data_IF_873225052492
#
_entry.id   IF_873225052492
#
_cell.length_a   1.000
_cell.length_b   1.000
_cell.length_c   1.000
_cell.angle_alpha   90.00
_cell.angle_beta   90.00
_cell.angle_gamma   90.00
#
_symmetry.space_group_name_H-M   'P 1'
#
loop_
_entity.id
_entity.type
_entity.pdbx_description
1 polymer ?
#
# COMPACT_ATOMS: atom_id res chain seq x y z
N UNK A 1 -13.13 15.02 -9.17
CA UNK A 1 -11.30 16.37 -8.96
C UNK A 1 -10.60 16.29 -9.82
N UNK A 2 -10.19 16.84 -11.23
CA UNK A 2 -9.14 16.71 -11.60
C UNK A 2 -7.84 17.57 -11.04
N UNK A 3 -7.23 16.32 -10.26
CA UNK A 3 -6.06 17.12 -9.90
C UNK A 3 -5.06 17.08 -10.78
N UNK A 4 -4.31 18.39 -10.91
CA UNK A 4 -3.33 19.01 -11.64
C UNK A 4 -2.00 17.73 -11.55
N UNK A 5 -2.49 16.98 -13.04
CA UNK A 5 -1.40 16.15 -12.68
C UNK A 5 0.08 16.90 -13.47
N UNK A 6 0.19 18.29 -13.34
CA UNK A 6 1.03 19.08 -13.57
C UNK A 6 2.34 18.53 -12.97
N UNK A 7 2.74 18.30 -12.07
CA UNK A 7 3.34 17.70 -11.47
C UNK A 7 4.20 15.88 -10.87
N UNK A 8 2.96 15.47 -11.90
CA UNK A 8 2.98 13.66 -12.03
C UNK A 8 4.53 12.93 -12.03
N UNK A 9 5.37 13.59 -13.16
CA UNK A 9 6.21 12.96 -13.00
C UNK A 9 7.53 13.57 -12.25
N UNK A 10 7.19 14.56 -11.85
CA UNK A 10 8.31 14.68 -10.25
C UNK A 10 7.65 14.05 -9.10
N UNK A 11 6.54 13.66 -8.47
CA UNK A 11 5.99 12.74 -7.88
C UNK A 11 6.40 11.56 -7.82
N UNK A 12 6.50 11.36 -9.26
CA UNK A 12 6.45 9.44 -9.31
C UNK A 12 8.16 9.46 -9.58
N UNK A 13 8.89 10.27 -9.73
CA UNK A 13 10.19 9.91 -9.84
C UNK A 13 10.62 10.03 -8.07
N UNK A 14 10.03 11.10 -7.86
CA UNK A 14 10.75 11.52 -6.01
C UNK A 14 10.06 9.99 -5.02
N UNK A 15 8.87 9.46 -5.75
CA UNK A 15 8.57 8.55 -5.08
C UNK A 15 9.20 7.20 -4.83
N UNK A 16 9.62 6.71 -6.80
CA UNK A 16 10.51 5.77 -6.81
C UNK A 16 11.80 6.24 -5.98
N UNK A 17 12.58 7.36 -6.01
CA UNK A 17 13.80 7.33 -5.21
C UNK A 17 13.51 7.01 -3.78
N UNK A 18 12.73 7.82 -2.95
CA UNK A 18 12.22 7.61 -1.22
C UNK A 18 11.92 6.10 -1.53
N UNK A 19 11.47 4.96 -2.41
CA UNK A 19 11.05 3.76 -1.91
C UNK A 19 12.90 2.87 -2.26
N UNK A 20 13.18 3.19 -2.86
CA UNK A 20 14.73 2.48 -2.82
C UNK A 20 15.79 2.64 -1.62
N UNK A 21 15.05 3.55 -1.18
CA UNK A 21 15.86 4.12 0.33
C UNK A 21 15.18 3.17 1.12
N UNK A 22 13.90 2.66 1.09
CA UNK A 22 13.12 2.11 2.30
C UNK A 22 13.72 0.39 1.87
N UNK A 23 14.05 -0.27 2.92
CA UNK A 23 15.03 -1.39 2.68
C UNK A 23 13.70 -2.38 3.72
N UNK A 24 13.74 -2.30 4.87
CA UNK A 24 12.94 -2.80 5.54
C UNK A 24 12.44 -1.93 6.85
N UNK A 25 10.83 -2.20 7.08
CA UNK A 25 10.59 -1.38 8.38
C UNK A 25 9.98 -2.85 9.58
N UNK A 26 10.10 -2.50 10.78
CA UNK A 26 9.84 -3.32 11.81
C UNK A 26 8.60 -3.22 12.19
N UNK A 27 7.34 -3.88 12.29
CA UNK A 27 6.01 -3.83 12.48
C UNK A 27 5.91 -4.70 13.83
N UNK A 28 5.01 -3.76 14.84
CA UNK A 28 4.92 -4.56 16.04
C UNK A 28 3.95 -5.30 16.13
N UNK A 29 2.53 -5.05 15.01
CA UNK A 29 1.91 -6.13 15.21
C UNK A 29 2.68 -7.55 14.69
N UNK A 30 3.30 -7.89 13.60
CA UNK A 30 3.61 -9.09 13.06
C UNK A 30 5.15 -9.34 14.29
N UNK A 31 5.71 -8.48 14.76
CA UNK A 31 6.85 -8.63 15.41
C UNK A 31 7.99 -8.94 14.68
N UNK A 32 7.96 -8.89 13.23
CA UNK A 32 8.94 -8.77 12.59
C UNK A 32 8.91 -7.63 11.84
N UNK A 33 10.01 -7.64 10.44
CA UNK A 33 10.45 -6.62 9.66
C UNK A 33 9.45 -7.21 8.16
N UNK A 34 8.94 -5.72 8.20
CA UNK A 34 8.26 -5.87 6.48
C UNK A 34 9.16 -5.54 5.09
N UNK A 35 9.59 -5.65 4.26
CA UNK A 35 10.38 -5.55 3.17
C UNK A 35 9.45 -5.20 2.18
N UNK A 36 10.44 -3.87 1.54
CA UNK A 36 10.30 -2.70 0.34
C UNK A 36 10.45 -3.29 -0.67
N UNK A 37 9.86 -4.50 -1.52
CA UNK A 37 10.80 -4.78 -2.31
C UNK A 37 10.59 -4.68 -3.59
N UNK A 38 10.89 -4.71 -4.62
CA UNK A 38 10.49 -4.74 -6.11
C UNK A 38 9.25 -5.10 -6.53
N UNK A 39 8.29 -5.98 -6.27
CA UNK A 39 7.08 -6.41 -6.16
C UNK A 39 6.51 -5.26 -5.82
N UNK A 40 6.37 -4.82 -4.45
CA UNK A 40 5.56 -3.38 -4.04
C UNK A 40 5.60 -2.10 -4.75
N UNK A 41 6.82 -2.07 -5.33
CA UNK A 41 6.98 -0.93 -6.25
C UNK A 41 6.18 -0.73 -7.29
N UNK A 42 6.57 -1.98 -7.85
CA UNK A 42 5.43 -2.28 -9.46
C UNK A 42 4.29 -2.54 -8.84
N UNK A 43 3.87 -2.80 -7.88
CA UNK A 43 2.30 -2.92 -7.43
C UNK A 43 1.74 -1.13 -7.58
N UNK A 44 2.62 0.00 -7.17
CA UNK A 44 2.61 1.22 -7.21
C UNK A 44 2.41 1.49 -8.60
N UNK A 45 2.69 1.23 -9.68
CA UNK A 45 2.72 1.36 -10.98
C UNK A 45 1.76 0.74 -11.85
N UNK A 46 1.44 -0.51 -11.72
CA UNK A 46 0.85 -1.80 -12.35
C UNK A 46 -0.54 -2.06 -10.96
N UNK A 47 -1.61 -2.17 -11.92
CA UNK A 47 -2.59 -3.07 -11.32
C UNK A 47 -2.70 -4.04 -11.32
N UNK A 48 -2.45 -5.06 -12.57
CA UNK A 48 -1.99 -6.59 -12.78
C UNK A 48 -0.71 -6.22 -13.77
N UNK A 49 -0.48 -7.26 -14.22
CA UNK A 49 0.39 -7.77 -15.02
C UNK A 49 -0.19 -6.89 -16.35
N UNK A 50 0.92 -6.01 -17.10
CA UNK A 50 0.78 -5.10 -18.17
C UNK A 50 -0.63 -3.97 -17.63
N UNK A 51 -0.77 -4.01 -17.39
CA UNK A 51 -2.03 -3.29 -16.97
C UNK A 51 -1.37 -1.83 -16.17
N UNK A 52 -1.23 -0.49 -16.15
CA UNK A 52 -0.67 0.25 -15.97
C UNK A 52 -2.23 0.74 -15.21
N UNK A 53 -1.77 1.60 -13.43
CA UNK A 53 -2.51 2.54 -13.07
C UNK A 53 -3.52 3.47 -13.56
N UNK A 54 -4.01 4.42 -13.69
CA UNK A 54 -3.91 5.60 -13.98
C UNK A 54 -3.32 6.75 -12.98
N UNK A 55 -2.93 7.57 -14.07
CA UNK A 55 -1.89 8.75 -13.05
C UNK A 55 -2.32 9.08 -11.69
N UNK A 56 -3.55 9.73 -11.96
CA UNK A 56 -4.25 10.35 -10.42
C UNK A 56 -4.02 8.95 -9.73
N UNK A 57 -4.56 7.26 -9.81
CA UNK A 57 -3.85 6.42 -8.69
C UNK A 57 -2.17 6.49 -8.46
N UNK A 58 -1.57 6.57 -9.75
CA UNK A 58 -0.22 6.41 -9.18
C UNK A 58 0.16 7.14 -8.47
N UNK A 59 0.01 8.81 -8.81
CA UNK A 59 0.17 9.97 -7.90
C UNK A 59 -0.06 9.89 -6.58
N UNK A 60 -1.44 9.58 -6.44
CA UNK A 60 -1.92 9.22 -4.90
C UNK A 60 -1.00 8.56 -4.04
N UNK A 61 -0.33 7.23 -5.09
CA UNK A 61 0.12 6.19 -3.69
C UNK A 61 1.51 7.11 -3.82
N UNK A 62 2.26 7.69 -4.51
CA UNK A 62 3.79 7.85 -4.63
C UNK A 62 3.53 9.21 -3.49
N UNK A 63 2.95 9.89 -3.48
CA UNK A 63 2.82 11.17 -2.90
C UNK A 63 2.41 10.43 -1.41
N UNK A 64 1.62 9.58 -0.90
CA UNK A 64 1.01 8.93 0.25
C UNK A 64 2.80 8.36 0.66
N UNK A 65 3.04 8.03 -0.29
CA UNK A 65 4.23 6.31 0.27
C UNK A 65 4.98 6.90 1.56
N UNK A 66 5.42 8.26 1.69
CA UNK A 66 6.72 8.36 2.92
C UNK A 66 5.53 8.01 4.15
N UNK A 67 4.59 7.69 4.43
CA UNK A 67 3.19 7.71 5.36
C UNK A 67 3.55 6.28 5.59
N UNK A 68 3.83 5.08 4.79
CA UNK A 68 3.79 3.94 4.76
C UNK A 68 4.74 3.22 6.30
N UNK A 69 6.09 3.99 6.09
CA UNK A 69 6.89 3.31 7.22
C UNK A 69 6.57 3.93 8.44
N UNK A 70 5.64 4.56 8.74
CA UNK A 70 4.94 5.54 10.13
C UNK A 70 4.03 4.40 10.14
N UNK A 71 3.05 4.10 9.25
CA UNK A 71 1.55 3.56 9.83
C UNK A 71 2.34 1.89 10.40
N UNK A 72 3.21 1.15 9.96
CA UNK A 72 3.68 0.22 10.21
C UNK A 72 4.67 0.37 11.37
N UNK A 73 5.42 1.44 11.78
CA UNK A 73 5.90 1.10 12.58
C UNK A 73 5.14 1.21 13.97
N UNK A 74 4.15 1.96 14.05
CA UNK A 74 3.40 2.56 14.81
C UNK A 74 1.93 1.34 15.46
N UNK A 75 1.49 0.44 14.47
CA UNK A 75 0.77 -0.26 14.10
C UNK A 75 1.08 -1.67 15.33
N UNK A 76 -0.02 -1.26 15.90
CA UNK A 76 0.10 -2.74 17.14
C UNK A 76 -1.55 -3.55 16.38
N UNK A 77 -1.94 -3.35 15.92
CA UNK A 77 -3.20 -4.02 15.78
C UNK A 77 -3.99 -3.74 14.63
N UNK A 78 -4.54 -4.43 13.59
CA UNK A 78 -4.92 -5.04 12.16
C UNK A 78 -6.26 -4.60 12.06
N UNK A 79 -6.27 -4.14 10.95
CA UNK A 79 -7.99 -3.77 10.48
C UNK A 79 -8.40 -4.33 9.52
N UNK A 80 -8.11 -5.55 8.76
CA UNK A 80 -8.32 -6.37 8.09
C UNK A 80 -7.56 -7.15 7.63
N UNK A 81 -7.77 -8.28 7.21
CA UNK A 81 -6.98 -9.58 6.54
C UNK A 81 -8.34 -10.49 5.98
N UNK A 82 -7.47 -10.85 4.60
CA UNK A 82 -7.88 -11.69 3.07
C UNK A 82 -7.26 -12.21 2.77
N UNK A 83 -7.53 -13.53 3.02
CA UNK A 83 -6.78 -14.79 2.30
C UNK A 83 -7.21 -15.23 0.95
N UNK A 84 -6.50 -15.38 0.30
CA UNK A 84 -6.98 -15.63 -1.55
C UNK A 84 -6.14 -16.82 -2.03
N UNK A 85 -6.63 -17.45 -3.05
CA UNK A 85 -5.63 -18.69 -3.98
C UNK A 85 -5.03 -17.52 -5.08
N UNK A 86 -3.89 -17.01 -5.03
CA UNK A 86 -3.36 -16.53 -6.68
C UNK A 86 -2.26 -17.08 -7.10
N UNK A 87 -2.17 -16.81 -8.20
CA UNK A 87 -0.78 -17.43 -9.61
C UNK A 87 -0.09 -16.38 -8.66
N UNK A 88 1.29 -16.84 -8.17
CA UNK A 88 2.20 -15.76 -8.39
C UNK A 88 3.61 -16.56 -8.96
N UNK A 89 4.43 -15.38 -9.18
CA UNK A 89 5.56 -15.52 -9.92
C UNK A 89 6.98 -15.62 -9.18
N UNK A 90 7.20 -17.07 -9.35
CA UNK A 90 7.94 -17.59 -8.03
C UNK A 90 9.58 -18.06 -9.22
N UNK A 91 10.69 -17.40 -8.24
CA UNK A 91 11.42 -17.98 -9.06
C UNK A 91 12.25 -19.29 -7.96
N UNK A 92 12.42 -20.51 -8.86
CA UNK A 92 12.71 -21.65 -8.18
C UNK A 92 13.46 -22.21 -9.26
N UNK A 93 15.14 -22.95 -8.64
CA UNK A 93 15.99 -23.41 -9.71
C UNK A 93 16.31 -22.72 -10.90
N UNK A 94 16.56 -21.01 -10.65
CA UNK A 94 16.54 -20.62 -11.41
C UNK A 94 15.91 -20.22 -12.96
N UNK A 95 14.65 -20.61 -12.50
CA UNK A 95 13.42 -20.81 -13.71
C UNK A 95 12.12 -19.54 -12.57
N UNK A 96 11.84 -18.52 -13.68
CA UNK A 96 10.21 -18.11 -13.12
C UNK A 96 9.42 -18.42 -13.44
N UNK A 97 8.18 -19.62 -12.31
CA UNK A 97 7.45 -20.30 -12.28
C UNK A 97 6.41 -19.49 -12.36
N UNK A 98 4.99 -20.04 -12.14
CA UNK A 98 3.87 -19.56 -12.03
C UNK A 98 3.73 -20.39 -11.45
N UNK A 99 3.17 -20.31 -9.88
CA UNK A 99 2.46 -21.28 -9.48
C UNK A 99 0.95 -20.70 -7.91
N UNK A 100 0.66 -21.62 -8.10
CA UNK A 100 -1.21 -21.38 -7.55
C UNK A 100 -0.27 -21.49 -5.61
N UNK A 101 -0.91 -20.10 -5.11
CA UNK A 101 -0.07 -20.42 -3.83
C UNK A 101 -1.36 -19.16 -2.63
N UNK A 102 -1.60 -19.74 -1.69
CA UNK A 102 -2.16 -19.42 -0.50
C UNK A 102 -1.18 -17.24 -0.72
N UNK A 103 -2.12 -16.50 -0.83
CA UNK A 103 -1.77 -14.92 -0.66
C UNK A 103 -2.64 -14.49 0.43
N UNK A 104 -2.18 -14.05 1.43
CA UNK A 104 -2.83 -13.28 2.62
C UNK A 104 -2.11 -11.87 2.63
N UNK A 105 -3.19 -11.05 2.61
CA UNK A 105 -3.35 -9.60 2.61
C UNK A 105 -3.94 -9.25 3.97
N UNK A 106 -3.33 -8.38 4.58
CA UNK A 106 -3.25 -7.47 5.91
C UNK A 106 -3.07 -5.63 5.90
N UNK A 107 -3.72 -5.55 6.36
CA UNK A 107 -4.76 -4.36 6.21
C UNK A 107 -4.76 -3.36 7.43
N UNK A 108 -4.14 -2.22 7.55
CA UNK A 108 -3.91 -1.44 8.50
C UNK A 108 -4.12 -0.04 8.27
N UNK A 109 -5.32 0.48 9.01
CA UNK A 109 -5.89 1.89 8.74
C UNK A 109 -5.36 2.77 9.68
N UNK A 110 -4.70 4.00 9.94
CA UNK A 110 -4.46 4.89 9.90
C UNK A 110 -4.59 6.34 9.89
N UNK A 111 -4.76 7.64 10.95
CA UNK A 111 -5.27 8.88 10.41
C UNK A 111 -3.64 9.39 11.10
N UNK A 112 -2.30 9.90 9.74
CA UNK A 112 -1.54 10.57 10.42
C UNK A 112 -1.58 11.74 9.26
N UNK A 113 -0.82 12.76 9.74
CA UNK A 113 -0.94 14.07 9.45
C UNK A 113 -2.49 14.68 8.59
N UNK A 114 -3.21 14.13 9.39
CA UNK A 114 -4.36 14.63 9.70
C UNK A 114 -5.02 14.01 7.91
N UNK A 115 -4.50 12.72 7.48
CA UNK A 115 -4.73 11.86 6.15
C UNK A 115 -4.88 10.16 6.56
N UNK A 116 -6.54 10.26 6.37
CA UNK A 116 -6.49 8.72 6.76
C UNK A 116 -6.21 7.63 5.78
N UNK A 117 -4.72 6.39 5.81
CA UNK A 117 -4.36 5.90 4.76
C UNK A 117 -4.46 4.19 5.31
N UNK A 118 -4.44 3.04 4.20
CA UNK A 118 -4.89 2.22 4.58
C UNK A 118 -3.31 1.50 3.42
N UNK A 119 -2.61 1.09 4.52
CA UNK A 119 -1.28 0.54 4.12
C UNK A 119 -1.67 -1.32 3.98
N UNK A 120 -1.15 -1.50 3.15
CA UNK A 120 -1.83 -3.42 2.64
C UNK A 120 -0.05 -3.60 2.88
N UNK A 121 0.21 -4.78 3.65
CA UNK A 121 1.07 -5.87 2.95
C UNK A 121 0.66 -7.36 2.88
N UNK A 122 1.40 -8.20 2.10
CA UNK A 122 1.20 -8.84 1.09
C UNK A 122 2.20 -10.08 1.97
N UNK A 123 1.61 -11.33 2.38
CA UNK A 123 2.71 -12.79 2.28
C UNK A 123 2.04 -13.44 1.37
N UNK A 124 3.08 -14.35 0.63
CA UNK A 124 3.04 -15.70 0.05
C UNK A 124 3.41 -16.65 0.61
N UNK A 125 2.30 -17.85 0.66
CA UNK A 125 2.44 -18.95 1.81
C UNK A 125 3.79 -18.99 1.87
N UNK A 126 4.51 -18.62 3.56
CA UNK A 126 5.41 -18.87 4.26
C UNK A 126 6.27 -18.70 3.75
N UNK A 127 6.66 -17.33 2.86
CA UNK A 127 7.57 -16.50 2.38
C UNK A 127 7.39 -15.20 3.39
N UNK A 128 8.36 -14.08 3.19
CA UNK A 128 8.48 -12.89 4.03
C UNK A 128 7.52 -11.86 3.73
N UNK A 129 6.96 -11.39 4.89
CA UNK A 129 6.18 -10.13 3.90
C UNK A 129 6.59 -9.36 3.91
N UNK A 130 5.84 -8.50 2.63
CA UNK A 130 6.42 -6.89 2.10
C UNK A 130 5.28 -6.05 1.76
N UNK A 131 5.42 -5.02 2.09
CA UNK A 131 4.95 -3.74 1.40
C UNK A 131 4.12 -4.12 0.12
N UNK A 132 2.97 -3.88 -0.25
CA UNK A 132 2.32 -4.31 -1.41
C UNK A 132 1.61 -2.87 -1.43
N UNK A 133 0.80 -2.10 -1.03
CA UNK A 133 0.59 -0.73 -1.16
C UNK A 133 0.19 -0.05 -0.25
N UNK A 134 -0.09 1.91 -0.11
CA UNK A 134 -0.99 2.31 0.36
C UNK A 134 -1.89 2.99 -0.42
N UNK A 135 -3.23 3.55 0.34
CA UNK A 135 -4.53 4.08 -0.54
C UNK A 135 -4.52 5.32 0.12
N UNK A 136 -5.16 6.28 -0.11
CA UNK A 136 -6.22 6.95 0.92
C UNK A 136 -7.41 6.35 0.46
N UNK A 137 -7.88 6.44 1.74
CA UNK A 137 -8.80 5.49 2.90
C UNK A 137 -9.78 6.58 3.71
N UNK A 138 -10.12 7.89 3.05
CA UNK A 138 -10.77 9.08 3.43
C UNK A 138 -11.79 8.81 2.42
N UNK A 139 -12.84 9.27 2.56
CA UNK A 139 -14.00 10.24 1.65
C UNK A 139 -13.78 11.31 1.26
N UNK A 140 -14.82 12.03 0.44
CA UNK A 140 -14.39 13.56 0.66
C UNK A 140 -15.78 13.94 0.57
N UNK A 141 -15.81 14.70 1.90
CA UNK A 141 -17.52 15.27 2.31
C UNK A 141 -17.72 15.97 1.15
N UNK A 142 -18.97 15.76 0.42
CA UNK A 142 -20.11 16.69 -0.73
C UNK A 142 -20.00 18.22 -0.22
N UNK A 143 -20.22 18.63 0.84
CA UNK A 143 -21.23 19.69 1.25
C UNK A 143 -19.38 20.39 1.43
N UNK A 144 -18.86 20.27 2.25
CA UNK A 144 -17.64 20.99 2.92
C UNK A 144 -16.48 20.60 2.31
N UNK A 145 -16.27 19.72 1.68
CA UNK A 145 -14.87 19.23 0.48
C UNK A 145 -13.92 19.31 1.13
N UNK A 146 -13.85 19.01 2.31
CA UNK A 146 -13.00 18.56 3.47
C UNK A 146 -12.83 16.95 3.38
N UNK A 147 -11.87 16.36 4.01
CA UNK A 147 -11.13 14.92 4.19
C UNK A 147 -12.37 14.18 5.62
N UNK A 148 -12.76 13.15 4.67
CA UNK A 148 -13.40 12.68 6.13
C UNK A 148 -12.88 11.68 6.42
N UNK A 149 -11.87 11.73 7.72
CA UNK A 149 -11.26 11.09 8.64
C UNK A 149 -11.65 9.76 9.44
N UNK A 150 -13.07 9.32 9.53
CA UNK A 150 -13.98 8.51 9.81
C UNK A 150 -15.16 7.85 9.22
N UNK A 151 -15.39 6.53 9.24
CA UNK A 151 -16.34 5.85 8.94
C UNK A 151 -17.49 6.42 9.73
N UNK A 152 -18.92 5.98 8.90
CA UNK A 152 -19.84 5.97 9.93
C UNK A 152 -20.53 7.22 10.41
N UNK A 153 -21.41 7.29 11.27
CA UNK A 153 -21.45 8.37 11.96
C UNK A 153 -21.15 8.45 13.62
N UNK A 154 -19.76 9.02 13.92
CA UNK A 154 -19.19 9.07 15.33
C UNK A 154 -20.14 9.47 16.36
N UNK A 155 -20.62 10.20 16.32
CA UNK A 155 -21.73 10.63 16.97
C UNK A 155 -22.51 10.04 17.45
N UNK A 156 -23.40 8.88 17.02
CA UNK A 156 -24.51 8.12 16.70
C UNK A 156 -24.01 6.72 16.93
N UNK A 157 -22.86 6.44 16.31
CA UNK A 157 -22.39 4.82 16.75
C UNK A 157 -21.69 4.90 17.80
#
# INVERSE_FOLDING_TARGET
>A
MSLDLENFEEVRMGGEDLYKTLDEVYCPYFKSKISFNSQGLEHLKFKQQRKARSQQDQYMRFKLLHLAPVVLKASSTLQGIWETKNFERIRIHSRTDTVLKIVTYYEFVAVVEKIRVKVIVKQIEGGNMFFWSIIPYWGVDKNTKKRKLYSGYPKDD
#
